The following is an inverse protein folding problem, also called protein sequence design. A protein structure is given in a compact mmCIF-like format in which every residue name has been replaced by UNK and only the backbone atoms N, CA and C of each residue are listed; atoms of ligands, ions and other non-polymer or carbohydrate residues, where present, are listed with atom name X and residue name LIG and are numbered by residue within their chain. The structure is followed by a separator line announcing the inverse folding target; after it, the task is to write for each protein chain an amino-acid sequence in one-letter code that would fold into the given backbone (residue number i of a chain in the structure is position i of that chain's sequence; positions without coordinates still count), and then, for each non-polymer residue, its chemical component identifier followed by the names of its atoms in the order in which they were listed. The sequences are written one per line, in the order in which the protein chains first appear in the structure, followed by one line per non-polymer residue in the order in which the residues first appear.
data_IF_892838578184
#
_entry.id   IF_892838578184
#
_cell.length_a   1.000
_cell.length_b   1.000
_cell.length_c   1.000
_cell.angle_alpha   90.00
_cell.angle_beta   90.00
_cell.angle_gamma   90.00
#
_symmetry.space_group_name_H-M   'P 1'
#
loop_
_entity.id
_entity.type
_entity.pdbx_description
1 polymer ?
#
# COMPACT_ATOMS: atom_id res chain seq x y z
N UNK A 1 -21.17 35.16 29.95
CA UNK A 1 -21.58 33.87 29.71
C UNK A 1 -21.42 33.90 28.47
N UNK A 2 -20.37 32.66 28.20
CA UNK A 2 -20.62 31.79 26.72
C UNK A 2 -21.80 30.43 26.38
N UNK A 3 -22.78 30.88 25.10
CA UNK A 3 -23.65 30.57 24.72
C UNK A 3 -22.57 29.06 24.45
N UNK A 4 -22.83 27.85 25.01
CA UNK A 4 -22.00 26.71 24.46
C UNK A 4 -22.59 26.41 23.15
N UNK A 5 -21.97 26.41 21.90
CA UNK A 5 -22.03 26.37 21.15
C UNK A 5 -23.21 24.39 20.55
N UNK A 6 -23.83 24.56 20.17
CA UNK A 6 -24.89 23.06 19.83
C UNK A 6 -24.08 22.70 18.84
N UNK A 7 -23.40 21.55 18.99
CA UNK A 7 -23.09 20.83 18.59
C UNK A 7 -24.35 19.86 16.82
N UNK A 8 -23.42 19.95 15.80
CA UNK A 8 -24.17 19.35 14.64
C UNK A 8 -24.70 18.25 14.53
N UNK A 9 -26.21 18.04 14.47
CA UNK A 9 -26.93 16.59 14.82
C UNK A 9 -26.03 15.13 14.28
N UNK A 10 -25.22 15.89 13.23
CA UNK A 10 -24.74 14.70 12.96
C UNK A 10 -23.24 14.25 13.74
N UNK A 11 -22.47 15.05 14.23
CA UNK A 11 -21.83 15.11 15.75
C UNK A 11 -22.69 14.54 17.09
N UNK A 12 -23.71 14.68 16.86
CA UNK A 12 -24.74 13.81 18.33
C UNK A 12 -25.31 12.30 17.66
N UNK A 13 -24.68 11.76 16.26
CA UNK A 13 -24.72 10.58 16.03
C UNK A 13 -23.94 9.56 16.01
N UNK A 14 -22.43 10.11 15.84
CA UNK A 14 -21.39 9.50 16.00
C UNK A 14 -20.67 9.29 17.61
N UNK A 15 -20.98 10.30 18.60
CA UNK A 15 -21.02 10.46 19.83
C UNK A 15 -21.62 9.35 20.93
N UNK A 16 -22.93 8.76 20.10
CA UNK A 16 -24.05 7.75 20.52
C UNK A 16 -23.25 6.68 20.42
N UNK A 17 -22.51 6.26 19.21
CA UNK A 17 -21.90 4.85 18.40
C UNK A 17 -20.72 4.91 19.38
N UNK A 18 -19.77 5.43 19.85
CA UNK A 18 -19.16 5.33 20.94
C UNK A 18 -19.20 5.42 22.21
N UNK A 19 -20.24 5.66 22.65
CA UNK A 19 -20.55 5.63 24.08
C UNK A 19 -21.28 4.69 24.56
N UNK A 20 -21.63 3.58 24.06
CA UNK A 20 -22.49 2.09 24.58
C UNK A 20 -21.44 1.09 24.25
N UNK A 21 -21.86 -0.08 24.71
CA UNK A 21 -21.06 -1.65 24.42
C UNK A 21 -21.65 -2.16 23.39
N UNK A 22 -22.80 -2.02 22.88
CA UNK A 22 -23.40 -1.98 21.58
C UNK A 22 -22.53 -1.42 20.30
N UNK A 23 -22.73 -0.22 20.82
CA UNK A 23 -21.83 0.60 19.90
C UNK A 23 -20.41 0.62 19.45
N UNK A 24 -20.01 0.34 20.53
CA UNK A 24 -17.90 -0.66 20.92
C UNK A 24 -18.12 -2.11 19.99
N UNK A 25 -19.15 -2.94 19.95
CA UNK A 25 -18.93 -4.18 19.23
C UNK A 25 -19.01 -3.96 17.78
N UNK A 26 -20.33 -3.09 17.38
CA UNK A 26 -20.92 -2.86 15.97
C UNK A 26 -19.37 -2.34 15.45
N UNK A 27 -18.61 -1.06 16.16
CA UNK A 27 -17.70 -0.36 15.92
C UNK A 27 -16.41 -1.45 15.40
N UNK A 28 -16.25 -2.27 16.36
CA UNK A 28 -15.06 -3.43 16.34
C UNK A 28 -15.39 -4.40 15.26
N UNK A 29 -16.57 -4.66 14.79
CA UNK A 29 -16.82 -6.09 13.54
C UNK A 29 -16.38 -4.64 12.43
N UNK A 30 -17.02 -3.25 12.08
CA UNK A 30 -17.04 -2.81 11.00
C UNK A 30 -15.52 -2.43 11.03
N UNK A 31 -14.80 -2.50 11.45
CA UNK A 31 -13.43 -1.96 11.74
C UNK A 31 -12.49 -3.68 10.99
N UNK A 32 -12.78 -4.44 11.62
CA UNK A 32 -12.51 -6.00 10.92
C UNK A 32 -12.68 -6.01 9.40
N UNK A 33 -14.10 -5.53 9.19
CA UNK A 33 -14.28 -5.66 7.77
C UNK A 33 -13.33 -4.38 6.95
N UNK A 34 -13.29 -3.50 7.33
CA UNK A 34 -12.62 -2.97 6.66
C UNK A 34 -11.27 -3.11 6.48
N UNK A 35 -10.52 -3.71 7.50
CA UNK A 35 -9.34 -4.22 7.47
C UNK A 35 -9.43 -5.48 6.29
N UNK A 36 -10.04 -6.37 6.53
CA UNK A 36 -10.57 -7.38 5.77
C UNK A 36 -10.41 -7.05 3.79
N UNK A 37 -11.37 -6.02 3.93
CA UNK A 37 -11.64 -5.09 2.63
C UNK A 37 -10.17 -4.82 2.27
N UNK A 38 -9.55 -4.24 2.75
CA UNK A 38 -7.97 -3.45 2.67
C UNK A 38 -7.14 -4.80 2.62
N UNK A 39 -7.23 -5.97 2.63
CA UNK A 39 -6.37 -6.90 2.37
C UNK A 39 -5.32 -6.90 3.96
N UNK A 40 -5.85 -6.01 4.84
CA UNK A 40 -4.89 -6.01 6.49
C UNK A 40 -5.30 -6.86 7.09
N UNK A 41 -4.58 -8.02 8.10
CA UNK A 41 -5.61 -8.76 8.72
C UNK A 41 -4.68 -8.37 9.65
N UNK A 42 -6.07 -7.73 10.34
CA UNK A 42 -6.26 -7.61 12.28
C UNK A 42 -7.23 -8.17 12.89
N UNK A 43 -6.95 -8.91 13.91
CA UNK A 43 -8.04 -9.83 14.37
C UNK A 43 -9.20 -8.87 14.96
N UNK A 44 -10.29 -10.05 15.33
CA UNK A 44 -10.93 -8.93 15.77
C UNK A 44 -10.94 -8.70 17.45
N UNK A 45 -10.61 -9.35 18.27
CA UNK A 45 -10.39 -9.19 19.18
C UNK A 45 -9.31 -8.15 19.48
N UNK A 46 -8.06 -7.57 18.70
CA UNK A 46 -7.22 -6.39 18.42
C UNK A 46 -7.91 -5.39 18.20
N UNK A 47 -9.30 -5.82 17.11
CA UNK A 47 -10.21 -4.19 17.17
C UNK A 47 -11.21 -4.29 17.69
N UNK A 48 -11.83 -5.22 18.83
CA UNK A 48 -12.46 -4.73 20.34
C UNK A 48 -11.24 -3.79 20.64
N UNK A 49 -10.06 -3.92 21.29
CA UNK A 49 -8.91 -3.19 21.63
C UNK A 49 -8.57 -2.10 21.44
N UNK A 50 -8.74 -2.18 20.21
CA UNK A 50 -8.50 -0.88 19.56
C UNK A 50 -9.87 0.43 19.96
N UNK A 51 -10.76 -0.22 19.55
CA UNK A 51 -12.50 0.44 20.25
C UNK A 51 -12.60 1.01 21.32
N UNK A 52 -11.75 0.07 22.84
CA UNK A 52 -12.19 0.12 24.05
C UNK A 52 -10.53 1.46 24.04
N UNK A 53 -9.73 1.14 23.75
CA UNK A 53 -8.89 2.22 23.87
C UNK A 53 -9.26 3.81 23.35
N UNK A 54 -9.63 3.98 22.11
CA UNK A 54 -10.13 4.80 21.23
C UNK A 54 -11.42 5.67 22.53
N UNK A 55 -12.03 4.66 22.93
CA UNK A 55 -13.38 5.25 23.61
C UNK A 55 -12.78 5.74 24.89
N UNK A 56 -11.24 5.58 25.01
CA UNK A 56 -10.62 5.77 26.46
C UNK A 56 -10.70 4.91 27.55
N UNK A 57 -10.94 3.81 27.29
CA UNK A 57 -11.13 2.52 28.60
C UNK A 57 -9.55 1.76 28.51
N UNK A 58 -8.82 1.24 29.47
CA UNK A 58 -7.78 0.59 29.61
C UNK A 58 -7.71 -0.46 28.43
N UNK A 59 -8.81 -1.20 28.72
CA UNK A 59 -9.48 -2.38 27.79
C UNK A 59 -10.46 -3.03 27.82
N UNK A 60 -10.75 -3.43 26.72
CA UNK A 60 -12.40 -3.89 26.58
C UNK A 60 -13.06 -4.97 27.51
N UNK A 61 -12.33 -5.16 29.05
CA UNK A 61 -13.17 -5.86 30.13
C UNK A 61 -13.54 -4.42 30.95
N UNK A 62 -12.81 -3.70 30.85
CA UNK A 62 -12.57 -2.27 31.47
C UNK A 62 -13.92 -1.43 30.46
N UNK A 63 -13.70 -1.23 29.50
CA UNK A 63 -14.60 -0.88 28.48
C UNK A 63 -16.31 -2.01 29.18
N UNK A 64 -16.53 -2.71 29.14
CA UNK A 64 -17.80 -3.83 29.52
C UNK A 64 -17.95 -3.48 31.14
N UNK A 65 -17.08 -3.11 31.98
CA UNK A 65 -17.46 -3.01 33.28
C UNK A 65 -18.21 -1.58 33.46
N UNK A 66 -17.55 -0.60 32.67
CA UNK A 66 -17.74 0.59 32.92
C UNK A 66 -19.05 1.41 31.73
N UNK A 67 -19.43 0.34 31.05
CA UNK A 67 -20.76 1.00 30.16
C UNK A 67 -21.81 0.20 30.66
N UNK A 68 -21.73 -1.00 31.78
CA UNK A 68 -22.59 -1.71 31.91
C UNK A 68 -23.97 -0.98 32.79
N UNK A 69 -24.12 -0.18 32.98
CA UNK A 69 -24.92 0.65 33.42
C UNK A 69 -25.31 2.42 33.01
N UNK A 70 -24.22 2.86 32.39
CA UNK A 70 -24.19 4.40 31.75
C UNK A 70 -23.46 4.50 30.53
N UNK A 71 -24.51 5.22 29.97
CA UNK A 71 -23.78 5.82 28.68
C UNK A 71 -22.70 6.55 28.78
N UNK A 72 -21.35 6.54 28.38
CA UNK A 72 -20.45 7.63 28.43
C UNK A 72 -20.46 8.53 26.94
N UNK A 73 -20.16 9.46 26.54
CA UNK A 73 -20.36 9.96 25.12
C UNK A 73 -18.92 10.53 25.03
N UNK A 74 -18.16 9.99 24.30
CA UNK A 74 -16.84 10.37 23.83
C UNK A 74 -16.75 11.28 23.02
N UNK A 75 -15.49 12.53 23.05
CA UNK A 75 -15.07 13.42 21.95
C UNK A 75 -14.95 12.67 20.82
N UNK A 76 -15.18 13.39 19.54
CA UNK A 76 -15.15 12.29 18.44
C UNK A 76 -13.62 12.07 17.63
N UNK A 77 -12.96 13.65 18.29
CA UNK A 77 -11.78 13.91 17.61
C UNK A 77 -10.85 13.52 18.81
N UNK A 78 -11.32 13.07 20.06
CA UNK A 78 -10.26 12.76 21.10
C UNK A 78 -10.13 10.76 20.45
N UNK A 79 -11.40 10.45 20.13
CA UNK A 79 -11.27 8.68 19.42
C UNK A 79 -10.99 9.12 18.56
N UNK A 80 -11.01 9.70 17.50
CA UNK A 80 -9.79 9.60 16.17
C UNK A 80 -8.38 9.43 16.60
N UNK A 81 -7.96 10.46 17.55
CA UNK A 81 -7.18 10.83 17.79
C UNK A 81 -6.17 9.42 18.84
N UNK A 82 -6.90 8.96 19.04
CA UNK A 82 -6.41 7.41 20.35
C UNK A 82 -6.18 6.46 19.10
N UNK A 83 -7.44 6.65 18.42
CA UNK A 83 -7.42 4.59 17.67
C UNK A 83 -6.53 5.33 16.70
N UNK A 84 -6.01 5.77 15.99
CA UNK A 84 -4.71 6.18 15.20
C UNK A 84 -3.53 5.86 16.35
N UNK A 85 -3.26 5.86 17.02
CA UNK A 85 -1.91 6.20 17.89
C UNK A 85 -2.06 4.53 18.54
N UNK A 86 -2.82 3.87 18.63
CA UNK A 86 -3.04 2.31 19.01
C UNK A 86 -2.83 1.37 17.45
N UNK A 87 -3.50 1.48 16.33
CA UNK A 87 -3.28 1.08 15.75
C UNK A 87 -2.13 0.72 14.44
N UNK A 88 -1.79 0.25 14.19
CA UNK A 88 -0.31 0.11 13.51
C UNK A 88 -0.57 0.88 12.26
N UNK A 89 1.02 1.43 11.87
CA UNK A 89 0.75 2.57 10.51
C UNK A 89 0.03 1.54 9.41
N UNK A 90 0.40 0.58 9.01
CA UNK A 90 -0.64 -0.46 8.11
C UNK A 90 -2.00 -0.31 8.21
N UNK A 91 -2.62 -0.15 9.68
CA UNK A 91 -4.05 0.68 9.36
C UNK A 91 -4.40 1.76 9.69
N UNK A 92 -3.49 2.54 9.44
CA UNK A 92 -3.57 4.03 9.61
C UNK A 92 -4.48 4.95 8.12
N UNK A 93 -4.70 4.54 7.08
CA UNK A 93 -5.16 5.19 5.59
C UNK A 93 -6.22 4.54 5.93
N UNK A 94 -6.28 3.52 5.49
CA UNK A 94 -8.02 2.70 5.91
C UNK A 94 -8.71 3.16 6.51
N UNK A 95 -8.33 3.38 7.88
CA UNK A 95 -8.89 3.90 8.98
C UNK A 95 -9.78 5.68 8.95
N UNK A 96 -8.22 6.30 8.44
CA UNK A 96 -8.75 7.55 8.23
C UNK A 96 -9.79 7.79 7.44
N UNK A 97 -9.18 7.11 5.94
CA UNK A 97 -10.89 7.18 4.93
C UNK A 97 -11.81 6.56 5.64
N UNK A 98 -11.93 5.94 6.10
CA UNK A 98 -13.10 5.23 6.48
C UNK A 98 -13.83 6.14 7.69
N UNK A 99 -13.03 6.68 8.86
CA UNK A 99 -13.85 7.67 9.56
C UNK A 99 -14.39 8.58 9.02
N UNK A 100 -13.42 8.95 8.04
CA UNK A 100 -14.14 10.27 7.11
C UNK A 100 -15.44 10.32 6.28
N UNK A 101 -15.47 9.42 5.67
CA UNK A 101 -16.63 8.60 4.53
C UNK A 101 -17.96 8.58 5.52
N UNK A 102 -17.71 8.59 6.95
CA UNK A 102 -19.49 8.59 8.09
C UNK A 102 -19.53 9.95 7.76
N UNK A 103 -19.41 10.81 7.21
CA UNK A 103 -19.90 12.37 7.29
C UNK A 103 -20.31 12.45 5.98
N UNK A 104 -20.43 11.87 5.09
CA UNK A 104 -20.71 12.40 3.58
C UNK A 104 -21.69 11.53 2.70
N UNK A 105 -22.29 11.58 2.15
CA UNK A 105 -23.46 10.89 0.89
C UNK A 105 -22.28 10.71 0.06
N UNK A 106 -22.29 9.25 -0.78
CA UNK A 106 -21.32 8.71 -1.87
C UNK A 106 -22.71 9.15 -3.22
N UNK A 107 -21.70 9.40 -3.76
CA UNK A 107 -22.10 9.89 -5.87
C UNK A 107 -23.53 8.92 -6.23
N UNK A 108 -22.79 7.28 -5.80
CA UNK A 108 -23.21 6.42 -6.65
C UNK A 108 -23.81 5.03 -5.68
N UNK A 109 -24.67 5.79 -4.27
CA UNK A 109 -25.41 4.46 -3.33
C UNK A 109 -24.75 3.29 -3.41
N UNK A 110 -23.69 2.58 -3.83
CA UNK A 110 -22.82 1.61 -3.42
C UNK A 110 -21.42 1.85 -2.49
N UNK A 111 -21.42 1.69 -1.40
CA UNK A 111 -20.48 1.80 -1.34
C UNK A 111 -18.88 1.33 -1.78
N UNK A 112 -17.88 1.73 -1.26
CA UNK A 112 -16.93 1.50 -2.15
C UNK A 112 -16.14 -0.10 -2.14
N UNK A 113 -15.64 -0.27 -3.52
CA UNK A 113 -15.68 -1.76 -3.32
C UNK A 113 -14.61 -2.56 -2.45
N UNK A 114 -14.05 -4.18 -1.78
CA UNK A 114 -13.57 -4.00 -1.59
C UNK A 114 -11.80 -3.81 -2.05
N UNK A 115 -12.03 -3.85 -3.72
CA UNK A 115 -10.64 -3.57 -4.02
C UNK A 115 -10.29 -2.24 -4.32
N UNK A 116 -11.00 -1.55 -3.99
CA UNK A 116 -10.50 -0.14 -3.75
C UNK A 116 -9.49 0.18 -3.25
N UNK A 117 -9.71 0.22 -1.49
CA UNK A 117 -8.76 0.15 -0.28
C UNK A 117 -8.01 -0.48 -0.60
N UNK A 118 -7.90 -1.26 -1.09
CA UNK A 118 -6.77 -2.42 -1.77
C UNK A 118 -5.59 -1.57 -2.74
N UNK A 119 -6.41 -1.26 -3.96
CA UNK A 119 -5.69 -0.99 -4.77
C UNK A 119 -5.78 0.12 -5.76
N UNK A 120 -6.07 1.04 -5.08
CA UNK A 120 -6.33 2.37 -5.00
C UNK A 120 -5.54 3.28 -4.32
N UNK A 121 -6.25 3.39 -2.78
CA UNK A 121 -5.92 4.25 -1.58
C UNK A 121 -4.54 4.38 -1.46
N UNK A 122 -3.78 3.09 -1.62
CA UNK A 122 -2.04 3.25 -1.24
C UNK A 122 -1.43 4.24 -2.40
N UNK A 123 -2.36 4.76 -3.55
CA UNK A 123 -1.98 5.41 -4.97
C UNK A 123 -1.97 6.94 -3.94
N UNK A 124 -3.59 6.90 -3.82
CA UNK A 124 -4.36 8.33 -3.47
C UNK A 124 -3.07 8.80 -2.56
N UNK A 125 -2.75 8.21 -1.51
CA UNK A 125 -2.10 8.86 -0.49
C UNK A 125 -0.65 8.78 -0.92
N UNK A 126 -0.14 8.06 -1.64
CA UNK A 126 1.54 8.04 -1.87
C UNK A 126 2.14 9.48 -2.64
N UNK A 127 0.26 10.22 -3.91
CA UNK A 127 0.00 11.16 -4.57
C UNK A 127 -0.18 11.95 -3.56
N UNK A 128 -1.07 12.06 -2.73
CA UNK A 128 -0.93 12.97 -2.12
C UNK A 128 0.65 13.78 -0.88
N UNK A 129 1.30 12.45 -0.71
CA UNK A 129 2.51 12.87 -0.13
C UNK A 129 3.47 13.40 -1.20
N UNK A 130 3.47 12.38 -1.96
CA UNK A 130 4.59 13.16 -3.36
C UNK A 130 4.60 14.59 -3.78
N UNK A 131 3.07 14.74 -4.13
CA UNK A 131 2.54 16.37 -4.59
C UNK A 131 2.76 17.55 -3.73
N UNK A 132 3.12 17.02 -2.00
CA UNK A 132 3.65 18.02 -1.56
C UNK A 132 4.81 17.84 -0.97
N UNK A 133 5.51 16.90 -1.45
CA UNK A 133 7.18 17.16 -1.78
C UNK A 133 7.96 17.88 -2.72
N UNK A 134 7.50 17.43 -3.84
CA UNK A 134 7.74 18.01 -5.27
C UNK A 134 7.19 18.36 -6.57
N UNK A 135 5.86 19.19 -5.91
CA UNK A 135 5.39 19.87 -6.90
C UNK A 135 5.17 21.34 -6.16
N UNK A 136 6.20 22.37 -7.07
CA UNK A 136 6.73 23.18 -6.74
C UNK A 136 5.52 24.01 -5.98
N UNK A 137 4.34 24.38 -7.19
CA UNK A 137 3.47 24.91 -6.81
C UNK A 137 2.49 25.22 -5.58
N UNK A 138 2.86 23.91 -4.88
CA UNK A 138 2.52 23.14 -3.39
C UNK A 138 3.16 23.50 -2.03
N UNK A 139 4.37 23.50 -2.71
CA UNK A 139 5.45 24.03 -1.35
C UNK A 139 5.02 25.32 -0.51
N UNK A 140 5.43 25.06 0.74
CA UNK A 140 5.44 26.09 1.56
C UNK A 140 6.11 27.19 0.92
N UNK A 141 5.80 28.38 0.86
CA UNK A 141 6.65 30.32 0.05
C UNK A 141 6.51 29.96 -1.58
N UNK A 142 5.54 28.80 -2.09
CA UNK A 142 5.34 29.24 -3.39
C UNK A 142 4.14 30.54 -3.68
N UNK A 143 4.41 31.32 -3.25
CA UNK A 143 3.62 32.42 -3.42
C UNK A 143 2.14 33.10 -2.90
N UNK A 144 1.19 33.85 -3.26
CA UNK A 144 -0.61 33.77 -2.90
C UNK A 144 -1.26 32.93 -4.00
N UNK A 145 -1.89 32.15 -3.01
CA UNK A 145 -3.09 31.05 -3.35
C UNK A 145 -2.20 29.90 -3.39
N UNK A 146 -0.95 29.84 -2.79
CA UNK A 146 -0.31 28.03 -1.97
C UNK A 146 -1.35 27.77 -1.77
N UNK A 147 -2.24 27.67 -0.81
CA UNK A 147 -3.13 27.03 0.54
C UNK A 147 -4.38 26.61 -0.62
N UNK A 148 -4.67 27.22 -1.13
CA UNK A 148 -5.72 27.42 -2.09
C UNK A 148 -5.44 25.71 -2.96
N UNK A 149 -4.08 26.33 -3.99
CA UNK A 149 -3.59 25.02 -4.78
C UNK A 149 -3.51 23.37 -3.83
N UNK A 150 -2.77 24.05 -2.87
CA UNK A 150 -2.41 22.43 -1.70
C UNK A 150 -3.81 21.77 -1.68
N UNK A 151 -4.52 22.89 -1.08
CA UNK A 151 -6.23 22.29 -0.67
C UNK A 151 -7.50 21.33 -2.03
N UNK A 152 -6.80 21.97 -3.06
CA UNK A 152 -7.22 21.54 -5.07
C UNK A 152 -6.69 20.57 -4.92
N UNK A 153 -5.90 20.15 -4.38
CA UNK A 153 -4.68 18.89 -4.86
C UNK A 153 -5.46 17.80 -3.96
N UNK A 154 -4.69 18.46 -2.45
CA UNK A 154 -4.54 17.16 -1.58
C UNK A 154 -5.92 16.97 -0.68
N UNK A 155 -6.69 17.89 -0.62
CA UNK A 155 -7.55 17.54 0.07
C UNK A 155 -8.68 16.88 -0.78
N UNK A 156 -8.71 17.78 -2.48
CA UNK A 156 -9.60 16.60 -3.13
C UNK A 156 -8.94 14.82 -2.83
N UNK A 157 -7.94 14.44 -3.11
CA UNK A 157 -7.45 13.35 -3.31
C UNK A 157 -7.90 12.39 -1.85
N UNK A 158 -7.75 13.59 -0.48
CA UNK A 158 -7.72 12.70 0.55
C UNK A 158 -9.71 12.70 0.96
N UNK A 159 -10.45 12.96 0.12
CA UNK A 159 -11.69 12.62 0.39
C UNK A 159 -12.92 14.38 -0.48
N UNK A 160 -12.19 14.75 -0.79
CA UNK A 160 -13.02 16.00 -1.41
C UNK A 160 -13.42 17.24 0.12
N UNK A 161 -13.79 18.52 -0.64
CA UNK A 161 -14.13 19.08 0.14
C UNK A 161 -15.76 19.70 0.04
N UNK A 162 -16.16 19.42 -1.18
CA UNK A 162 -17.60 19.23 -1.68
C UNK A 162 -18.59 19.01 -0.90
N UNK A 163 -20.07 18.84 -0.91
CA UNK A 163 -21.23 18.42 -0.26
C UNK A 163 -21.06 16.77 -0.71
N UNK A 164 -20.57 16.58 -1.94
CA UNK A 164 -20.45 14.65 -1.68
C UNK A 164 -19.05 14.26 -1.90
N UNK A 165 -18.80 13.14 -1.13
CA UNK A 165 -17.58 12.46 -1.30
C UNK A 165 -17.08 11.97 -2.92
N UNK A 166 -16.32 11.72 -3.21
CA UNK A 166 -15.36 11.90 -4.53
C UNK A 166 -14.49 10.55 -4.05
N UNK A 167 -14.66 9.66 -4.86
CA UNK A 167 -14.00 8.31 -4.78
C UNK A 167 -12.67 8.62 -5.82
N UNK A 168 -11.60 9.01 -6.04
CA UNK A 168 -10.78 8.99 -7.38
C UNK A 168 -10.76 7.45 -7.24
N UNK A 169 -10.71 7.36 -8.83
CA UNK A 169 -10.39 5.61 -9.90
C UNK A 169 -8.86 5.94 -10.35
N UNK A 170 -8.04 5.14 -9.74
CA UNK A 170 -6.65 4.71 -10.39
C UNK A 170 -6.77 4.70 -11.92
N UNK A 171 -6.01 5.07 -12.84
CA UNK A 171 -5.95 4.74 -14.20
C UNK A 171 -4.43 3.90 -13.72
N UNK A 172 -4.11 2.39 -14.18
CA UNK A 172 -3.31 1.79 -14.28
C UNK A 172 -1.91 2.39 -14.88
N UNK A 173 -1.94 2.63 -15.96
CA UNK A 173 -1.19 2.86 -16.66
C UNK A 173 -0.02 4.73 -16.69
N UNK A 174 -1.12 5.30 -16.53
CA UNK A 174 -0.51 7.27 -16.04
C UNK A 174 -0.16 6.94 -14.43
N UNK A 175 -0.71 5.90 -13.61
CA UNK A 175 -0.86 6.41 -12.40
C UNK A 175 -1.85 7.67 -11.75
N UNK A 176 -2.64 8.22 -12.50
CA UNK A 176 -3.30 9.31 -12.69
C UNK A 176 -4.71 8.98 -11.82
N UNK A 177 -4.91 9.82 -11.05
CA UNK A 177 -6.08 9.94 -10.06
C UNK A 177 -7.23 10.47 -10.81
N UNK A 178 -8.33 9.91 -11.22
CA UNK A 178 -9.63 10.22 -11.98
C UNK A 178 -10.58 10.47 -11.13
N UNK A 179 -11.25 11.47 -10.64
CA UNK A 179 -12.92 12.11 -10.19
C UNK A 179 -13.78 12.65 -11.35
N UNK A 180 -14.44 12.25 -11.35
CA UNK A 180 -15.99 13.01 -12.11
C UNK A 180 -16.48 14.00 -11.15
N UNK A 181 -16.96 15.11 -11.75
CA UNK A 181 -17.98 16.00 -11.39
C UNK A 181 -17.74 17.52 -11.96
N UNK A 182 -18.41 18.00 -11.92
CA UNK A 182 -18.56 20.03 -12.07
C UNK A 182 -17.77 20.46 -10.85
N UNK A 183 -17.30 21.86 -11.24
CA UNK A 183 -16.23 22.28 -10.51
C UNK A 183 -17.09 22.79 -8.49
N UNK A 184 -17.75 22.45 -8.95
CA UNK A 184 -18.86 22.55 -7.39
C UNK A 184 -19.22 21.85 -6.57
N UNK A 185 -19.00 20.40 -7.25
CA UNK A 185 -19.10 19.28 -6.47
C UNK A 185 -17.35 18.73 -6.39
N UNK A 186 -16.50 19.16 -7.26
CA UNK A 186 -15.49 18.92 -6.93
C UNK A 186 -14.58 19.45 -6.02
N UNK A 187 -14.72 20.74 -5.97
CA UNK A 187 -13.97 22.02 -5.01
C UNK A 187 -14.77 22.54 -4.01
N UNK A 188 -16.23 22.12 -3.76
CA UNK A 188 -16.92 22.84 -2.79
C UNK A 188 -16.81 23.92 -2.68
N UNK A 189 -16.52 24.77 -1.70
CA UNK A 189 -16.41 26.21 -0.82
C UNK A 189 -14.92 26.95 -1.75
N UNK A 190 -13.80 26.10 -1.83
CA UNK A 190 -12.54 26.55 -2.71
C UNK A 190 -12.93 26.92 -3.95
N UNK A 191 -14.15 26.66 -4.86
CA UNK A 191 -14.79 26.78 -6.11
C UNK A 191 -15.13 28.48 -5.67
N UNK A 192 -15.68 29.03 -4.61
CA UNK A 192 -16.03 30.08 -4.65
C UNK A 192 -14.74 31.60 -4.46
N UNK A 193 -13.77 30.62 -4.36
CA UNK A 193 -12.96 31.74 -3.91
C UNK A 193 -12.42 32.50 -4.94
N UNK A 194 -12.25 33.94 -4.77
CA UNK A 194 -11.67 34.55 -6.41
C UNK A 194 -10.59 34.41 -6.81
N UNK A 195 -10.15 33.70 -6.40
CA UNK A 195 -8.29 33.03 -7.29
C UNK A 195 -8.39 31.68 -7.80
N UNK A 196 -9.50 30.86 -7.51
CA UNK A 196 -9.56 29.56 -7.88
C UNK A 196 -9.80 29.51 -9.22
N UNK A 197 -9.99 30.39 -10.48
CA UNK A 197 -9.75 29.86 -11.60
C UNK A 197 -8.38 30.25 -12.15
N UNK A 198 -8.21 31.30 -11.56
CA UNK A 198 -6.32 31.23 -11.95
C UNK A 198 -5.60 30.34 -11.46
N UNK A 199 -5.58 30.25 -9.92
CA UNK A 199 -4.90 28.80 -9.90
C UNK A 199 -5.19 27.33 -9.86
N UNK A 200 -6.59 27.45 -10.57
CA UNK A 200 -6.45 26.10 -11.13
C UNK A 200 -6.36 26.19 -12.48
N UNK A 201 -5.80 26.97 -13.20
CA UNK A 201 -5.02 27.06 -14.79
C UNK A 201 -4.00 26.79 -14.79
N UNK A 202 -3.64 27.10 -13.30
CA UNK A 202 -2.11 27.20 -13.00
C UNK A 202 -1.22 25.64 -12.88
N UNK A 203 -2.74 25.25 -11.69
CA UNK A 203 -2.48 23.70 -11.70
C UNK A 203 -2.43 22.62 -13.49
N UNK A 204 -3.30 23.45 -13.73
CA UNK A 204 -3.22 22.33 -15.58
C UNK A 204 -1.88 22.83 -16.16
N UNK A 205 -1.83 24.23 -15.96
CA UNK A 205 -0.60 24.68 -16.75
C UNK A 205 0.81 24.07 -16.35
N UNK A 206 0.87 23.16 -15.09
CA UNK A 206 1.84 22.99 -14.44
C UNK A 206 1.76 21.31 -14.86
N UNK A 207 0.52 20.79 -15.78
CA UNK A 207 0.72 19.42 -15.45
C UNK A 207 0.63 18.47 -14.34
N UNK A 208 -0.13 19.31 -13.43
CA UNK A 208 -0.99 18.23 -11.79
C UNK A 208 -2.05 17.95 -11.82
N UNK A 209 -2.82 19.01 -12.98
CA UNK A 209 -4.43 18.59 -13.35
C UNK A 209 -4.86 18.55 -15.32
N UNK A 210 -5.21 17.61 -15.29
CA UNK A 210 -5.61 17.47 -16.52
C UNK A 210 -7.50 17.84 -16.63
N UNK A 211 -8.01 18.91 -16.95
CA UNK A 211 -9.81 18.94 -16.79
C UNK A 211 -10.53 19.24 -18.07
N UNK A 212 -11.52 18.45 -18.20
CA UNK A 212 -11.46 18.06 -19.99
C UNK A 212 -13.21 17.18 -19.54
N UNK A 213 -14.07 17.86 -20.09
CA UNK A 213 -16.09 17.31 -20.10
C UNK A 213 -16.30 17.08 -18.57
N UNK A 214 -15.98 17.80 -17.25
CA UNK A 214 -16.37 16.75 -15.99
C UNK A 214 -15.59 15.93 -15.40
N UNK A 215 -14.33 15.66 -16.51
CA UNK A 215 -13.49 14.55 -15.89
C UNK A 215 -12.13 15.67 -15.96
N UNK A 216 -11.74 15.05 -14.24
CA UNK A 216 -10.50 15.59 -13.23
C UNK A 216 -9.47 14.54 -13.06
N UNK A 217 -8.27 14.30 -13.62
CA UNK A 217 -7.30 13.61 -13.66
C UNK A 217 -6.23 14.93 -12.75
N UNK A 218 -5.95 13.74 -11.38
CA UNK A 218 -4.63 14.19 -11.07
C UNK A 218 -3.14 13.47 -11.31
N UNK A 219 -2.68 14.19 -11.77
CA UNK A 219 -1.86 13.46 -12.77
C UNK A 219 -0.49 13.56 -11.56
N UNK A 220 0.10 12.34 -11.32
CA UNK A 220 1.29 12.02 -10.26
C UNK A 220 2.40 12.96 -10.38
N UNK A 221 2.61 13.15 -9.38
CA UNK A 221 4.02 14.58 -9.81
C UNK A 221 5.79 13.87 -9.71
N UNK A 222 5.38 12.68 -9.84
CA UNK A 222 6.92 11.55 -9.75
C UNK A 222 6.01 10.26 -9.97
N UNK A 223 6.09 9.54 -11.35
CA UNK A 223 5.20 7.88 -11.21
C UNK A 223 6.12 6.98 -10.55
N UNK A 224 6.91 7.19 -10.99
CA UNK A 224 7.53 6.11 -10.13
C UNK A 224 8.29 6.20 -8.35
N UNK A 225 8.56 7.45 -8.06
CA UNK A 225 8.82 7.20 -7.18
C UNK A 225 7.38 7.52 -5.86
N UNK A 226 5.92 8.05 -6.87
CA UNK A 226 4.33 7.54 -6.50
C UNK A 226 4.57 5.80 -5.88
N UNK A 227 5.08 4.99 -7.11
CA UNK A 227 4.55 3.93 -7.50
C UNK A 227 5.87 3.19 -6.34
N UNK A 228 6.98 3.44 -6.16
CA UNK A 228 7.96 3.14 -5.08
C UNK A 228 7.75 3.40 -3.76
N UNK A 229 6.86 4.63 -3.05
CA UNK A 229 6.00 4.67 -2.10
C UNK A 229 4.87 3.72 -1.87
N UNK A 230 4.28 3.44 -2.54
CA UNK A 230 2.73 2.91 -2.30
C UNK A 230 3.30 1.24 -2.27
N UNK A 231 4.67 0.89 -2.89
CA UNK A 231 5.10 -0.39 -2.62
C UNK A 231 6.00 -0.74 -1.21
N UNK A 232 6.65 0.34 -0.99
CA UNK A 232 7.02 0.39 0.42
C UNK A 232 5.56 0.57 1.36
N UNK A 233 4.57 1.11 1.10
CA UNK A 233 3.58 0.91 2.14
C UNK A 233 3.11 -0.14 2.49
N UNK A 234 3.28 -1.35 0.96
CA UNK A 234 3.13 -3.01 1.22
C UNK A 234 3.82 -3.53 1.87
N UNK A 235 4.95 -3.45 1.51
CA UNK A 235 6.58 -3.84 2.34
C UNK A 235 5.94 -3.67 3.78
N UNK A 236 6.11 -2.37 4.16
CA UNK A 236 5.46 -2.13 5.70
C UNK A 236 4.92 -2.99 6.56
N UNK A 237 3.41 -3.26 5.65
CA UNK A 237 2.21 -4.14 5.80
C UNK A 237 3.26 -5.67 5.80
N UNK A 238 3.82 -6.14 4.43
CA UNK A 238 4.16 -7.64 4.53
C UNK A 238 5.06 -7.55 6.19
N UNK A 239 6.09 -7.05 6.46
CA UNK A 239 6.90 -6.56 7.54
C UNK A 239 6.11 -7.32 8.96
N UNK A 240 4.97 -6.15 9.15
CA UNK A 240 4.10 -6.28 10.08
C UNK A 240 3.76 -7.51 10.34
N UNK A 241 3.21 -8.44 9.57
CA UNK A 241 2.57 -9.70 9.59
C UNK A 241 3.50 -10.81 9.30
N UNK A 242 4.81 -10.70 9.53
CA UNK A 242 5.47 -11.43 9.04
C UNK A 242 5.84 -11.59 10.73
N UNK A 243 5.86 -10.38 11.19
CA UNK A 243 5.98 -10.82 13.48
C UNK A 243 4.80 -11.38 13.81
N UNK A 244 3.40 -11.60 13.11
CA UNK A 244 2.20 -12.21 13.51
C UNK A 244 2.29 -13.50 13.41
N UNK A 245 3.35 -14.17 11.99
CA UNK A 245 3.00 -15.77 11.84
C UNK A 245 1.64 -16.37 11.23
N UNK A 246 1.84 -17.39 10.89
CA UNK A 246 0.42 -18.32 10.58
C UNK A 246 0.25 -17.74 8.94
N UNK A 247 -0.82 -18.63 8.69
CA UNK A 247 -1.74 -18.47 7.31
C UNK A 247 -2.23 -17.12 6.53
N UNK A 248 -2.56 -16.65 7.84
CA UNK A 248 -3.10 -15.39 7.78
C UNK A 248 -1.75 -14.35 6.70
N UNK A 249 -0.39 -14.24 7.51
CA UNK A 249 0.45 -13.60 7.18
C UNK A 249 0.62 -13.89 5.53
N UNK A 250 0.61 -15.37 5.66
CA UNK A 250 1.02 -15.30 4.32
C UNK A 250 -0.14 -14.99 3.09
N UNK A 251 -1.45 -14.90 3.18
CA UNK A 251 -2.47 -14.49 2.34
C UNK A 251 -2.07 -12.90 2.03
N UNK A 252 -1.80 -12.33 3.47
CA UNK A 252 -1.49 -10.64 3.11
C UNK A 252 -0.43 -10.47 2.62
N UNK A 253 0.81 -11.46 2.61
CA UNK A 253 2.18 -11.45 2.03
C UNK A 253 1.76 -11.53 0.39
N UNK A 254 0.87 -12.23 0.20
CA UNK A 254 0.01 -12.77 -1.07
C UNK A 254 -0.14 -11.72 -2.32
N UNK A 255 -1.62 -11.11 -0.89
CA UNK A 255 -1.91 -9.70 -1.36
C UNK A 255 -0.83 -9.07 -1.87
N UNK A 256 0.19 -8.59 -0.95
CA UNK A 256 1.20 -7.35 -1.79
C UNK A 256 1.76 -8.00 -2.45
N UNK A 257 2.31 -8.97 -2.69
CA UNK A 257 3.13 -9.56 -3.65
C UNK A 257 2.17 -9.51 -4.55
N UNK A 258 1.42 -10.08 -5.41
CA UNK A 258 0.11 -9.95 -6.33
C UNK A 258 0.09 -8.61 -6.75
N UNK A 259 -0.15 -7.28 -6.07
CA UNK A 259 -0.26 -6.21 -6.38
C UNK A 259 1.00 -5.70 -6.73
N UNK A 260 1.91 -5.87 -6.36
CA UNK A 260 3.12 -6.06 -7.14
C UNK A 260 3.56 -6.26 -8.29
N UNK A 261 2.45 -7.36 -9.12
CA UNK A 261 3.19 -7.92 -9.99
C UNK A 261 4.00 -9.42 -9.79
N UNK A 262 3.82 -9.85 -8.68
CA UNK A 262 4.52 -11.26 -8.49
C UNK A 262 3.31 -12.42 -8.69
N UNK A 263 3.57 -12.96 -9.98
CA UNK A 263 3.06 -14.47 -10.36
C UNK A 263 2.86 -15.53 -8.89
N UNK A 264 2.07 -16.04 -8.98
CA UNK A 264 2.11 -17.04 -8.15
C UNK A 264 2.48 -17.09 -6.52
N UNK A 265 1.57 -15.69 -6.26
CA UNK A 265 2.10 -14.86 -4.73
C UNK A 265 1.53 -15.51 -3.79
N UNK A 266 0.56 -16.14 -3.78
CA UNK A 266 0.65 -17.51 -2.57
C UNK A 266 1.76 -18.19 -2.28
N UNK A 267 2.14 -18.75 -3.02
CA UNK A 267 3.56 -19.85 -2.96
C UNK A 267 4.70 -18.93 -2.66
N UNK A 268 4.75 -17.88 -3.13
CA UNK A 268 5.97 -16.79 -2.91
C UNK A 268 5.91 -16.26 -1.58
N UNK A 269 4.82 -16.32 -1.04
CA UNK A 269 4.32 -15.65 0.38
C UNK A 269 4.44 -16.40 1.79
N UNK A 270 4.18 -18.14 1.09
CA UNK A 270 4.53 -19.11 1.76
C UNK A 270 5.69 -19.20 1.88
N UNK A 271 6.65 -19.68 1.09
CA UNK A 271 7.85 -19.57 0.80
C UNK A 271 8.84 -18.93 1.47
N UNK A 272 8.33 -17.32 1.63
CA UNK A 272 9.14 -16.09 2.56
C UNK A 272 8.52 -16.67 3.47
N UNK A 273 7.85 -16.80 4.27
CA UNK A 273 7.33 -16.76 5.87
C UNK A 273 7.86 -18.23 6.01
N UNK A 274 7.76 -19.04 5.61
CA UNK A 274 8.17 -20.46 6.15
C UNK A 274 9.45 -20.54 6.43
N UNK A 275 10.48 -19.75 6.99
CA UNK A 275 11.55 -19.70 7.69
C UNK A 275 11.42 -20.34 8.93
N UNK A 276 12.01 -21.48 8.59
CA UNK A 276 12.42 -22.17 9.85
C UNK A 276 11.32 -23.36 9.82
N UNK A 277 10.56 -23.89 8.94
CA UNK A 277 10.12 -25.17 8.92
C UNK A 277 10.69 -26.32 8.91
N UNK A 278 9.88 -27.25 9.84
CA UNK A 278 10.35 -28.30 10.17
C UNK A 278 10.49 -29.19 9.03
N UNK A 279 9.94 -28.94 7.90
CA UNK A 279 10.16 -29.42 6.59
C UNK A 279 11.67 -29.78 5.94
N UNK A 280 12.46 -28.48 6.56
CA UNK A 280 13.27 -27.98 5.54
C UNK A 280 14.71 -28.46 6.66
N UNK A 281 15.80 -28.87 6.35
CA UNK A 281 16.99 -29.02 7.33
C UNK A 281 17.43 -27.69 7.39
N UNK A 282 17.56 -26.71 6.42
CA UNK A 282 18.28 -25.53 6.20
C UNK A 282 16.83 -24.47 6.47
N UNK A 283 16.71 -23.21 7.72
CA UNK A 283 16.02 -22.78 7.81
C UNK A 283 15.31 -22.03 6.42
N UNK A 284 16.51 -21.51 5.59
CA UNK A 284 16.40 -20.70 4.18
C UNK A 284 15.58 -21.98 3.22
N UNK A 285 15.33 -22.79 3.52
CA UNK A 285 14.86 -24.21 2.35
C UNK A 285 13.44 -23.47 1.65
N UNK A 286 12.50 -23.25 1.84
CA UNK A 286 11.18 -22.90 1.69
C UNK A 286 11.56 -22.28 0.20
N UNK A 287 12.28 -20.88 0.65
CA UNK A 287 12.45 -19.70 -0.10
C UNK A 287 13.79 -20.26 -1.49
N UNK A 288 14.93 -20.99 -1.17
CA UNK A 288 15.48 -21.73 -1.81
C UNK A 288 15.00 -22.63 -3.14
N UNK A 289 13.65 -23.12 -2.59
CA UNK A 289 12.95 -24.03 -3.67
C UNK A 289 12.08 -22.94 -4.24
N UNK A 290 11.73 -22.48 -3.70
CA UNK A 290 10.81 -21.41 -4.48
C UNK A 290 11.63 -20.94 -6.03
N UNK A 291 12.79 -19.97 -5.13
CA UNK A 291 13.79 -19.47 -6.41
C UNK A 291 14.39 -20.29 -7.03
N UNK A 292 14.63 -22.20 -7.09
CA UNK A 292 14.38 -22.69 -7.67
C UNK A 292 13.41 -23.42 -8.56
N UNK A 293 12.05 -23.06 -8.85
CA UNK A 293 11.34 -23.54 -8.96
C UNK A 293 10.52 -22.73 -10.27
N UNK A 294 10.60 -21.34 -9.75
CA UNK A 294 11.02 -19.74 -10.73
C UNK A 294 11.92 -20.05 -11.63
N UNK A 295 13.19 -20.35 -11.21
CA UNK A 295 14.17 -20.26 -12.60
C UNK A 295 14.07 -21.30 -13.54
N UNK A 296 13.54 -22.57 -12.69
CA UNK A 296 13.49 -23.38 -13.80
C UNK A 296 11.81 -23.79 -14.96
N UNK A 297 11.31 -22.82 -14.66
CA UNK A 297 9.78 -22.26 -15.43
C UNK A 297 10.07 -20.98 -16.05
N UNK A 298 11.59 -20.26 -15.81
CA UNK A 298 11.75 -19.30 -16.81
C UNK A 298 11.67 -17.66 -16.25
N UNK A 299 10.73 -17.76 -14.92
CA UNK A 299 10.31 -16.32 -14.70
C UNK A 299 11.29 -15.71 -13.58
N UNK A 300 12.19 -14.99 -14.47
CA UNK A 300 13.32 -14.46 -13.60
C UNK A 300 13.16 -13.22 -13.16
N UNK A 301 12.00 -12.19 -13.76
CA UNK A 301 10.93 -11.52 -12.98
C UNK A 301 10.60 -11.86 -11.32
N UNK A 302 10.53 -12.60 -11.48
CA UNK A 302 9.65 -13.48 -9.79
C UNK A 302 10.55 -13.88 -9.17
N UNK A 303 12.05 -14.31 -9.72
CA UNK A 303 13.20 -14.83 -8.65
C UNK A 303 13.33 -13.31 -8.19
N UNK A 304 14.02 -11.92 -8.80
CA UNK A 304 14.66 -11.13 -8.45
C UNK A 304 13.60 -10.09 -7.44
N UNK A 305 12.14 -10.35 -7.78
CA UNK A 305 11.24 -10.14 -6.52
C UNK A 305 10.67 -11.18 -5.39
N UNK A 306 10.88 -11.79 -5.44
CA UNK A 306 11.01 -13.19 -4.58
C UNK A 306 11.67 -12.71 -3.73
N UNK A 307 13.13 -12.65 -4.18
CA UNK A 307 14.85 -12.42 -2.89
C UNK A 307 14.22 -10.94 -2.75
N UNK A 308 14.06 -9.88 -3.07
CA UNK A 308 13.93 -8.87 -2.09
C UNK A 308 13.18 -8.64 -1.57
N UNK A 309 11.75 -9.29 -1.64
CA UNK A 309 10.83 -9.33 -0.35
C UNK A 309 11.45 -10.08 0.73
N UNK A 310 11.87 -11.13 0.42
CA UNK A 310 12.56 -11.97 1.41
C UNK A 310 13.80 -11.13 1.62
N UNK A 311 14.67 -10.62 1.34
CA UNK A 311 15.44 -9.65 1.72
C UNK A 311 14.97 -8.61 2.66
N UNK A 312 13.85 -8.22 2.81
CA UNK A 312 13.63 -6.95 3.64
C UNK A 312 12.81 -8.16 4.75
N UNK A 313 12.32 -9.00 4.81
CA UNK A 313 11.78 -9.66 5.74
C UNK A 313 12.24 -10.43 6.54
N UNK A 314 13.81 -10.95 6.18
CA UNK A 314 14.92 -11.48 6.74
C UNK A 314 16.45 -11.27 6.00
N UNK A 315 16.44 -10.11 7.11
CA UNK A 315 17.60 -9.64 6.15
C UNK A 315 18.93 -10.50 6.92
N UNK A 316 19.04 -11.13 7.96
CA UNK A 316 20.01 -12.19 8.61
C UNK A 316 20.31 -13.06 7.93
N UNK A 317 19.22 -13.35 6.72
CA UNK A 317 19.85 -14.49 5.78
C UNK A 317 19.55 -14.11 4.29
N UNK A 318 19.67 -13.19 4.10
CA UNK A 318 19.52 -12.37 2.59
C UNK A 318 20.83 -12.71 1.99
N UNK A 319 21.88 -12.35 2.34
CA UNK A 319 23.51 -12.77 1.79
C UNK A 319 23.38 -14.40 1.66
N UNK A 320 22.84 -15.53 2.56
CA UNK A 320 22.86 -16.83 2.25
C UNK A 320 22.18 -17.22 1.10
N UNK A 321 20.69 -16.80 0.82
CA UNK A 321 19.92 -16.67 -0.19
C UNK A 321 20.29 -16.06 -1.51
N UNK A 322 21.01 -14.92 -1.51
CA UNK A 322 21.84 -14.04 -2.91
C UNK A 322 22.68 -14.89 -3.14
N UNK A 323 23.43 -15.90 -2.39
CA UNK A 323 24.82 -16.59 -2.93
C UNK A 323 24.30 -17.76 -3.43
N UNK A 324 22.70 -18.57 -3.14
CA UNK A 324 22.37 -19.55 -4.09
C UNK A 324 21.76 -19.14 -6.11
N UNK A 325 21.81 -17.95 -5.98
CA UNK A 325 21.41 -17.45 -7.05
C UNK A 325 21.82 -17.59 -8.35
N UNK A 326 23.34 -17.25 -8.14
CA UNK A 326 24.11 -17.62 -9.37
C UNK A 326 24.25 -19.46 -9.38
N UNK A 327 23.98 -20.34 -8.80
CA UNK A 327 24.26 -21.49 -9.42
C UNK A 327 22.39 -22.21 -9.43
N UNK A 328 21.61 -21.51 -9.43
CA UNK A 328 19.64 -21.56 -9.63
C UNK A 328 20.28 -20.68 -11.16
N UNK A 329 20.44 -19.96 -11.59
CA UNK A 329 20.64 -19.47 -13.00
C UNK A 329 20.98 -20.12 -13.88
N UNK A 330 22.49 -20.59 -13.43
CA UNK A 330 23.48 -21.88 -14.42
C UNK A 330 22.52 -23.12 -14.19
N UNK A 331 22.32 -23.47 -13.90
CA UNK A 331 21.50 -25.21 -13.50
C UNK A 331 20.25 -25.29 -13.74
N UNK A 332 19.33 -24.56 -13.68
CA UNK A 332 17.99 -24.52 -13.53
C UNK A 332 17.54 -23.70 -14.97
N UNK A 333 17.72 -22.19 -15.35
CA UNK A 333 17.58 -21.40 -16.00
C UNK A 333 18.02 -21.92 -17.33
N UNK A 334 19.88 -21.07 -17.45
CA UNK A 334 20.41 -22.00 -19.07
C UNK A 334 20.40 -23.02 -19.14
N UNK A 335 20.99 -24.52 -18.19
CA UNK A 335 20.68 -25.38 -18.70
C UNK A 335 19.38 -26.23 -19.09
N UNK A 336 18.21 -26.23 -18.11
CA UNK A 336 17.63 -27.21 -18.08
C UNK A 336 16.31 -26.01 -18.86
N UNK A 337 16.00 -25.11 -18.79
CA UNK A 337 15.06 -24.12 -19.34
C UNK A 337 15.44 -23.45 -20.39
N UNK A 338 16.38 -22.94 -20.52
CA UNK A 338 16.89 -22.47 -21.99
C UNK A 338 17.32 -23.69 -22.90
N UNK A 339 17.81 -24.52 -22.33
CA UNK A 339 18.52 -25.91 -23.03
C UNK A 339 20.20 -25.76 -23.69
N UNK A 340 20.63 -24.79 -22.86
CA UNK A 340 21.81 -24.53 -23.19
C UNK A 340 23.33 -25.39 -22.80
N UNK A 341 23.81 -26.03 -23.77
CA UNK A 341 24.88 -27.46 -23.57
C UNK A 341 25.50 -27.16 -22.11
N UNK A 342 25.83 -27.39 -20.97
CA UNK A 342 26.45 -27.70 -20.11
C UNK A 342 28.04 -27.27 -20.21
N UNK A 343 28.63 -27.91 -20.97
CA UNK A 343 29.88 -27.35 -21.49
C UNK A 343 30.04 -26.30 -22.17
N UNK A 344 29.70 -26.06 -23.19
CA UNK A 344 29.53 -24.58 -23.41
C UNK A 344 29.35 -23.77 -22.36
N UNK A 345 28.23 -23.80 -21.47
CA UNK A 345 28.39 -22.74 -20.25
C UNK A 345 29.50 -23.09 -19.18
N UNK A 346 30.59 -24.06 -19.17
CA UNK A 346 31.08 -24.12 -18.32
C UNK A 346 32.69 -23.55 -19.08
N UNK A 347 32.81 -23.47 -20.03
CA UNK A 347 33.87 -23.24 -21.15
C UNK A 347 33.47 -21.53 -20.94
N UNK A 348 32.27 -20.91 -21.12
CA UNK A 348 32.05 -19.82 -21.20
C UNK A 348 32.45 -19.09 -19.70
N UNK A 349 31.45 -19.84 -18.90
CA UNK A 349 32.11 -19.52 -16.79
C UNK A 349 33.56 -19.35 -16.73
N UNK A 350 34.35 -20.34 -17.20
CA UNK A 350 35.62 -20.23 -16.89
C UNK A 350 36.25 -19.09 -17.64
N UNK A 351 35.92 -18.40 -18.51
CA UNK A 351 36.45 -17.04 -19.21
C UNK A 351 35.86 -15.66 -19.06
N UNK A 352 35.20 -15.74 -17.93
CA UNK A 352 34.05 -14.38 -16.77
C UNK A 352 33.97 -14.94 -15.62
N UNK A 353 34.95 -14.60 -14.84
CA UNK A 353 34.78 -15.20 -13.36
C UNK A 353 34.43 -14.32 -12.39
N UNK A 354 33.89 -12.84 -13.46
CA UNK A 354 32.58 -12.20 -12.48
C UNK A 354 31.59 -12.35 -12.90
N UNK A 355 30.75 -13.15 -13.48
CA UNK A 355 29.81 -13.79 -13.89
C UNK A 355 28.56 -13.39 -12.53
N UNK A 356 28.81 -14.18 -11.72
CA UNK A 356 28.28 -14.55 -10.22
C UNK A 356 27.78 -13.41 -9.92
N UNK A 357 28.63 -12.46 -9.92
CA UNK A 357 29.10 -11.22 -8.62
C UNK A 357 28.06 -10.27 -9.76
N UNK A 358 27.88 -10.35 -11.42
CA UNK A 358 26.88 -9.52 -11.88
C UNK A 358 25.10 -10.04 -11.46
N UNK A 359 25.32 -11.14 -11.71
CA UNK A 359 23.90 -12.00 -11.79
C UNK A 359 23.52 -11.46 -9.83
N UNK A 360 24.36 -11.64 -9.51
CA UNK A 360 23.66 -11.33 -7.86
C UNK A 360 23.85 -9.85 -7.32
N UNK A 361 24.40 -8.92 -8.39
CA UNK A 361 24.25 -7.33 -8.63
C UNK A 361 22.85 -6.70 -9.21
N UNK A 362 22.64 -7.92 -10.01
CA UNK A 362 21.48 -7.66 -10.38
C UNK A 362 20.08 -7.80 -9.80
N UNK A 363 20.32 -8.69 -9.05
CA UNK A 363 18.77 -9.09 -8.31
C UNK A 363 18.46 -7.68 -7.57
N UNK A 364 18.79 -7.09 -7.54
CA UNK A 364 17.94 -5.73 -6.82
C UNK A 364 16.89 -4.73 -7.70
N UNK A 365 17.21 -5.11 -9.17
CA UNK A 365 16.61 -4.72 -10.20
C UNK A 365 15.91 -5.69 -10.88
N UNK A 366 14.80 -6.59 -11.12
CA UNK A 366 14.06 -7.04 -11.48
C UNK A 366 13.90 -7.09 -13.06
N UNK A 367 13.93 -6.18 -14.13
CA UNK A 367 14.03 -5.49 -15.23
C UNK A 367 15.96 -5.80 -15.32
N UNK A 368 16.45 -5.05 -14.91
CA UNK A 368 18.04 -5.67 -15.04
C UNK A 368 18.61 -6.80 -15.04
N UNK A 369 18.07 -7.51 -14.12
CA UNK A 369 18.43 -8.84 -13.21
C UNK A 369 18.12 -9.95 -14.58
N UNK A 370 16.94 -9.64 -15.02
CA UNK A 370 16.38 -10.37 -16.55
C UNK A 370 17.27 -10.40 -17.73
N UNK A 371 17.47 -8.83 -18.33
CA UNK A 371 18.54 -8.49 -19.37
C UNK A 371 19.60 -9.07 -18.98
N UNK A 372 20.79 -8.56 -17.56
CA UNK A 372 22.08 -9.46 -17.61
C UNK A 372 21.96 -11.28 -17.88
N UNK A 373 20.66 -11.96 -17.26
CA UNK A 373 20.78 -13.07 -17.41
C UNK A 373 20.24 -13.57 -19.14
N UNK A 374 19.43 -12.99 -19.31
CA UNK A 374 19.55 -13.09 -21.28
C UNK A 374 20.43 -12.71 -21.66
N UNK A 375 20.97 -11.46 -21.64
CA UNK A 375 22.03 -11.19 -22.27
C UNK A 375 23.91 -12.47 -22.21
N UNK A 376 23.84 -12.95 -20.64
CA UNK A 376 24.22 -14.03 -20.41
C UNK A 376 24.17 -15.18 -21.30
N UNK A 377 22.62 -15.69 -21.48
CA UNK A 377 21.96 -16.81 -22.21
C UNK A 377 22.75 -16.34 -23.64
N UNK A 378 22.87 -15.57 -24.51
CA UNK A 378 23.05 -15.08 -25.33
C UNK A 378 24.69 -15.01 -26.04
N UNK A 379 25.38 -14.58 -24.84
CA UNK A 379 26.99 -14.90 -25.10
C UNK A 379 27.26 -16.27 -25.23
N UNK A 380 26.42 -16.88 -24.36
CA UNK A 380 27.21 -18.51 -24.32
C UNK A 380 26.34 -19.22 -25.39
N UNK A 381 25.70 -18.84 -25.83
CA UNK A 381 24.98 -19.43 -27.58
C UNK A 381 25.89 -18.98 -28.32
N UNK A 382 26.33 -17.95 -28.13
CA UNK A 382 27.47 -17.31 -29.53
C UNK A 382 28.88 -17.47 -29.01
N UNK A 383 28.95 -18.37 -28.01
CA UNK A 383 30.48 -18.78 -28.11
C UNK A 383 30.32 -20.34 -28.73
N UNK A 384 31.35 -19.91 -30.14
CA UNK A 384 31.69 -21.47 -30.68
C UNK A 384 32.12 -22.30 -30.06
#
# INVERSE_FOLDING_TARGET
MRRAARLDPAEMKDARMFSTLEGAKNFSKKLKSLFDDSGIIFPLNRCQQAAAIAGGFRDWHDLGRSLAGTDRPVDPGAFRRRLIAFLPQPCWIPVLFWLDERNQETVDGEGLSHNYYRAVVPYVFSSSVIHRSKSALLRPGSGPGQRLRESMVVSLLLGGKGSKRLIPQLEPDTLALVVSGDTASLFGVDAEHPRFEKDLASLVAAGIFEYEDGILRVLPADKDEVAAHAARGFTDRAQYFAGVGGDEAIEALAVALSATGVEQAMRVAEAVLGKGSEMHITPSGPILEMLSKLAGDGQLIAVSRAWRVFSMIHPESANFVRESVPAKISSLYLVRNRGINADKMVEWMSTRSEWAEEVKAALHDPARFKSTVDEMALSIEAAR
#
